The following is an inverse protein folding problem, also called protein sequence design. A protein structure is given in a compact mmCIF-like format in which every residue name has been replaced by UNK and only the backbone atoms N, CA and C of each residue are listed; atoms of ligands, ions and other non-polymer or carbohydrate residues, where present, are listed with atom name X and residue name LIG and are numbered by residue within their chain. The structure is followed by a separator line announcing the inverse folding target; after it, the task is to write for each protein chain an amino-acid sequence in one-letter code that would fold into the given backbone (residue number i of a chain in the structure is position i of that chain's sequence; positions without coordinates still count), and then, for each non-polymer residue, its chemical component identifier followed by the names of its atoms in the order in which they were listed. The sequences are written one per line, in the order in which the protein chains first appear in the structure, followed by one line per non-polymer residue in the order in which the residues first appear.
data_IF_348217671208
#
_entry.id   IF_348217671208
#
_cell.length_a   1.000
_cell.length_b   1.000
_cell.length_c   1.000
_cell.angle_alpha   90.00
_cell.angle_beta   90.00
_cell.angle_gamma   90.00
#
_symmetry.space_group_name_H-M   'P 1'
#
loop_
_entity.id
_entity.type
_entity.pdbx_description
1 polymer ?
#
# COMPACT_ATOMS: atom_id res chain seq x y z
N UNK A 1 -17.03 0.43 -6.89
CA UNK A 1 -15.35 0.98 -6.82
C UNK A 1 -14.78 -0.91 -7.15
N UNK A 2 -15.21 -1.72 -6.37
CA UNK A 2 -14.43 -3.30 -6.64
C UNK A 2 -14.38 -3.90 -7.27
N UNK A 3 -15.46 -3.93 -8.37
CA UNK A 3 -15.55 -4.10 -9.84
C UNK A 3 -14.08 -3.23 -10.79
N UNK A 4 -14.23 -1.94 -10.83
CA UNK A 4 -13.29 -1.22 -11.30
C UNK A 4 -12.07 -1.66 -11.36
N UNK A 5 -11.69 -1.45 -10.14
CA UNK A 5 -10.52 -1.93 -9.55
C UNK A 5 -10.23 -3.08 -10.32
N UNK A 6 -10.80 -3.61 -10.07
CA UNK A 6 -10.24 -5.29 -10.35
C UNK A 6 -9.74 -5.06 -12.03
N UNK A 7 -10.88 -4.46 -12.79
CA UNK A 7 -9.93 -4.35 -14.30
C UNK A 7 -8.66 -2.96 -14.33
N UNK A 8 -8.87 -1.98 -13.26
CA UNK A 8 -7.91 -0.81 -13.94
C UNK A 8 -6.63 -1.25 -13.24
N UNK A 9 -6.40 -2.17 -12.12
CA UNK A 9 -5.27 -1.90 -11.36
C UNK A 9 -4.66 -2.73 -12.09
N UNK A 10 -4.63 -4.23 -12.86
CA UNK A 10 -3.92 -5.29 -13.75
C UNK A 10 -3.42 -4.48 -15.11
N UNK A 11 -4.14 -3.37 -15.74
CA UNK A 11 -3.97 -2.74 -16.78
C UNK A 11 -3.18 -1.63 -16.64
N UNK A 12 -3.09 -0.88 -15.65
CA UNK A 12 -2.63 0.10 -15.11
C UNK A 12 -1.16 -0.36 -14.65
N UNK A 13 -0.59 -1.01 -14.21
CA UNK A 13 0.50 -1.71 -13.85
C UNK A 13 1.28 -2.51 -14.76
N UNK A 14 0.66 -2.91 -16.32
CA UNK A 14 1.04 -3.93 -17.12
C UNK A 14 1.66 -3.31 -18.10
N UNK A 15 0.80 -1.77 -18.61
CA UNK A 15 1.53 -1.15 -19.10
C UNK A 15 2.47 -0.55 -19.19
N UNK A 16 3.09 -0.10 -17.81
CA UNK A 16 4.32 0.50 -17.35
C UNK A 16 5.45 -0.15 -18.27
N UNK A 17 5.67 -1.09 -18.21
CA UNK A 17 7.49 -1.95 -18.46
C UNK A 17 7.07 -1.99 -20.19
N UNK A 18 6.13 -1.53 -20.95
CA UNK A 18 5.68 -1.32 -22.69
C UNK A 18 6.31 -0.07 -23.05
N UNK A 19 5.98 0.99 -22.13
CA UNK A 19 6.48 2.01 -22.42
C UNK A 19 7.78 2.49 -21.74
N UNK A 20 8.33 2.04 -20.74
CA UNK A 20 9.26 2.60 -19.88
C UNK A 20 10.22 1.33 -20.42
N UNK A 21 11.77 1.90 -20.00
CA UNK A 21 12.88 1.24 -19.85
C UNK A 21 12.76 0.24 -19.04
N UNK A 22 14.11 -0.54 -18.61
CA UNK A 22 14.32 -1.58 -17.36
C UNK A 22 14.55 -0.93 -16.23
N UNK A 23 15.45 -0.02 -16.80
CA UNK A 23 15.77 1.13 -15.53
C UNK A 23 15.01 2.21 -15.48
N UNK A 24 14.11 2.38 -16.21
CA UNK A 24 13.17 3.38 -15.44
C UNK A 24 11.64 3.13 -14.75
N UNK A 25 11.62 1.46 -14.49
CA UNK A 25 10.61 1.00 -13.59
C UNK A 25 10.67 1.40 -12.63
N UNK A 26 12.06 1.42 -11.39
CA UNK A 26 11.62 2.46 -10.26
C UNK A 26 10.89 3.60 -10.44
N UNK A 27 11.23 4.29 -11.15
CA UNK A 27 10.81 5.57 -11.48
C UNK A 27 9.49 5.83 -11.81
N UNK A 28 8.97 4.92 -12.67
CA UNK A 28 7.55 4.89 -13.21
C UNK A 28 6.92 4.78 -12.23
N UNK A 29 7.23 3.42 -10.82
CA UNK A 29 6.70 3.05 -10.33
C UNK A 29 6.56 4.05 -9.02
N UNK A 30 7.16 4.52 -8.65
CA UNK A 30 7.27 5.86 -7.36
C UNK A 30 6.44 6.66 -8.25
N UNK A 31 6.69 7.17 -9.23
CA UNK A 31 5.71 8.35 -9.88
C UNK A 31 4.01 7.86 -9.81
N UNK A 32 3.74 6.50 -10.21
CA UNK A 32 2.36 6.17 -9.97
C UNK A 32 1.72 6.16 -8.92
N UNK A 33 2.16 5.44 -7.74
CA UNK A 33 2.50 5.08 -6.36
C UNK A 33 2.34 6.53 -5.23
N UNK A 34 3.19 7.30 -5.65
CA UNK A 34 3.29 9.17 -5.01
C UNK A 34 1.99 9.34 -5.71
N UNK A 35 1.74 9.55 -7.11
CA UNK A 35 0.21 10.07 -7.63
C UNK A 35 -1.18 8.90 -6.97
N UNK A 36 -1.19 8.26 -6.97
CA UNK A 36 -2.28 7.25 -5.98
C UNK A 36 -1.90 7.83 -4.93
N UNK A 37 -0.86 7.96 -4.02
CA UNK A 37 -1.58 8.55 -2.86
C UNK A 37 -1.76 9.50 -2.48
N UNK A 38 -0.92 10.79 -3.09
CA UNK A 38 -1.43 12.33 -3.67
C UNK A 38 -2.82 12.31 -3.99
N UNK A 39 -3.61 11.62 -4.89
CA UNK A 39 -4.92 11.46 -5.11
C UNK A 39 -6.16 10.95 -3.77
N UNK A 40 -5.32 9.80 -3.17
CA UNK A 40 -6.30 9.34 -1.78
C UNK A 40 -6.18 10.83 -0.91
N UNK A 41 -5.30 11.29 -0.54
CA UNK A 41 -5.21 12.00 0.26
C UNK A 41 -6.51 13.42 0.19
N UNK A 42 -6.01 14.06 -1.89
CA UNK A 42 -6.78 15.01 -2.04
C UNK A 42 -8.40 14.68 -1.65
N UNK A 43 -9.12 13.01 -2.12
CA UNK A 43 -9.94 12.74 -2.59
C UNK A 43 -10.78 12.55 -1.17
N UNK A 44 -9.95 12.44 0.09
CA UNK A 44 -10.20 12.09 1.43
C UNK A 44 -10.54 13.13 1.94
N UNK A 45 -9.79 14.28 1.62
CA UNK A 45 -9.95 15.67 2.24
C UNK A 45 -11.14 16.71 1.49
N UNK A 46 -11.17 16.90 0.23
CA UNK A 46 -12.18 17.42 -0.50
C UNK A 46 -13.62 16.20 0.17
N UNK A 47 -13.78 14.68 0.27
CA UNK A 47 -14.65 14.21 0.68
C UNK A 47 -15.19 14.81 2.27
N UNK A 48 -14.44 14.91 3.09
CA UNK A 48 -14.36 15.35 4.76
C UNK A 48 -15.18 16.82 4.64
N UNK A 49 -14.10 17.61 3.66
CA UNK A 49 -15.23 19.18 3.32
C UNK A 49 -16.52 18.99 2.82
N UNK A 50 -16.66 18.23 1.95
CA UNK A 50 -18.30 18.24 1.50
C UNK A 50 -18.87 17.37 2.09
N UNK A 51 -18.45 16.47 2.74
CA UNK A 51 -19.46 16.17 4.11
C UNK A 51 -19.96 17.24 5.07
N UNK A 52 -19.76 18.28 5.07
CA UNK A 52 -19.93 19.13 6.38
C UNK A 52 -20.62 20.37 5.30
N UNK A 53 -21.19 19.95 4.17
CA UNK A 53 -21.84 21.20 3.57
C UNK A 53 -23.28 20.69 2.75
N UNK A 54 -24.51 21.21 3.25
CA UNK A 54 -26.08 21.01 2.67
C UNK A 54 -25.76 20.17 1.65
N UNK A 55 -26.52 19.34 0.86
CA UNK A 55 -26.29 18.72 -0.34
C UNK A 55 -25.04 18.33 -0.62
N UNK A 56 -24.33 17.58 0.53
CA UNK A 56 -22.78 17.63 0.48
C UNK A 56 -22.70 15.89 -0.45
N UNK A 57 -24.02 15.20 -0.18
CA UNK A 57 -23.73 13.98 -1.27
C UNK A 57 -24.00 14.25 -2.81
N UNK A 58 -24.86 15.48 -2.84
CA UNK A 58 -24.98 15.63 -4.47
C UNK A 58 -23.79 16.09 -5.43
N UNK A 59 -23.06 17.61 -4.60
CA UNK A 59 -21.49 17.77 -5.05
C UNK A 59 -20.96 17.01 -5.07
N UNK A 60 -20.65 16.10 -4.19
CA UNK A 60 -19.65 14.74 -3.67
C UNK A 60 -19.75 13.92 -5.57
N UNK A 61 -20.79 13.71 -5.73
CA UNK A 61 -21.11 12.97 -7.13
C UNK A 61 -20.60 13.65 -7.85
N UNK A 62 -21.08 14.90 -7.77
CA UNK A 62 -20.99 15.80 -9.75
C UNK A 62 -19.42 15.97 -9.44
N UNK A 63 -18.89 16.65 -8.19
CA UNK A 63 -17.28 15.95 -8.04
C UNK A 63 -16.73 14.96 -8.71
N UNK A 64 -16.78 13.70 -8.19
CA UNK A 64 -16.68 12.48 -8.35
C UNK A 64 -16.85 12.23 -10.30
N UNK A 65 -17.91 12.62 -10.53
CA UNK A 65 -18.18 12.30 -12.00
C UNK A 65 -17.01 13.79 -13.16
N UNK A 66 -16.70 14.72 -12.66
CA UNK A 66 -15.95 16.02 -13.22
C UNK A 66 -14.47 14.88 -13.12
N UNK A 67 -14.24 14.64 -12.14
CA UNK A 67 -12.46 13.71 -12.03
C UNK A 67 -12.65 12.84 -12.63
N UNK A 68 -13.91 11.95 -12.85
CA UNK A 68 -13.92 10.98 -14.09
C UNK A 68 -13.73 11.22 -15.14
N UNK A 69 -14.22 11.90 -15.33
CA UNK A 69 -14.15 12.88 -16.89
C UNK A 69 -12.99 13.38 -17.37
N UNK A 70 -12.45 13.67 -16.61
CA UNK A 70 -11.02 14.47 -16.34
C UNK A 70 -9.80 13.13 -16.48
N UNK A 71 -9.91 12.24 -15.79
CA UNK A 71 -9.08 11.22 -16.00
C UNK A 71 -9.44 10.22 -17.07
N UNK A 72 -10.72 10.09 -17.48
CA UNK A 72 -10.81 9.68 -18.99
C UNK A 72 -10.19 10.67 -20.06
N UNK A 73 -9.90 11.99 -20.00
CA UNK A 73 -9.68 12.74 -21.10
C UNK A 73 -7.84 12.49 -20.87
N UNK A 74 -7.42 12.30 -19.71
CA UNK A 74 -5.68 12.15 -19.91
C UNK A 74 -5.97 10.56 -20.25
N UNK A 75 -6.23 9.91 -20.13
CA UNK A 75 -6.42 8.31 -20.33
C UNK A 75 -6.49 8.10 -21.96
N UNK A 76 -6.75 9.56 -22.72
CA UNK A 76 -6.70 9.17 -24.40
C UNK A 76 -5.42 9.58 -24.72
N UNK A 77 -4.30 10.16 -23.55
CA UNK A 77 -3.03 10.46 -24.36
C UNK A 77 -2.29 9.21 -24.12
N UNK A 78 -2.57 8.46 -23.29
CA UNK A 78 -1.81 7.16 -22.87
C UNK A 78 -1.13 6.14 -24.28
N UNK A 79 -0.74 6.20 -24.71
CA UNK A 79 0.01 5.75 -25.95
C UNK A 79 -0.49 3.96 -26.32
N UNK A 80 -0.38 3.44 -27.30
CA UNK A 80 -1.10 2.26 -27.82
C UNK A 80 -0.36 1.40 -26.92
N UNK A 81 -0.89 0.76 -26.17
CA UNK A 81 -0.39 -0.34 -25.51
C UNK A 81 -1.10 -1.96 -26.01
N UNK A 82 -0.35 -2.70 -26.92
CA UNK A 82 -1.40 -3.92 -27.97
C UNK A 82 -1.40 -4.89 -26.84
N UNK A 83 -2.73 -5.70 -26.87
CA UNK A 83 -2.41 -7.13 -26.40
C UNK A 83 -1.39 -8.10 -26.93
N UNK A 84 -0.46 -8.56 -25.62
CA UNK A 84 0.92 -9.34 -26.03
C UNK A 84 0.14 -10.45 -26.20
N UNK A 85 -1.39 -11.13 -26.05
CA UNK A 85 -1.71 -12.03 -25.65
C UNK A 85 -3.23 -12.31 -26.46
N UNK A 86 -3.73 -12.10 -27.86
CA UNK A 86 -4.63 -11.60 -28.46
C UNK A 86 -5.07 -13.33 -28.57
N UNK A 87 -4.53 -14.15 -28.72
CA UNK A 87 -5.38 -15.52 -29.15
C UNK A 87 -5.86 -16.32 -27.76
N UNK A 88 -5.33 -15.70 -26.61
CA UNK A 88 -5.82 -16.49 -25.13
C UNK A 88 -7.25 -16.38 -25.22
N UNK A 89 -8.38 -17.65 -24.76
CA UNK A 89 -9.32 -17.66 -24.70
C UNK A 89 -9.89 -17.45 -23.29
N UNK A 90 -11.00 -16.12 -23.75
CA UNK A 90 -11.77 -15.67 -22.64
C UNK A 90 -12.40 -16.87 -22.11
N UNK A 91 -12.03 -16.99 -20.56
CA UNK A 91 -13.16 -18.07 -19.41
C UNK A 91 -13.71 -17.24 -18.62
N UNK A 92 -15.23 -17.71 -18.81
CA UNK A 92 -15.76 -17.58 -17.04
C UNK A 92 -15.48 -17.77 -16.09
N UNK A 93 -14.91 -18.86 -15.77
CA UNK A 93 -14.99 -19.81 -14.80
C UNK A 93 -14.05 -18.93 -13.91
N UNK A 94 -14.27 -18.15 -13.27
CA UNK A 94 -13.73 -17.46 -12.00
C UNK A 94 -12.77 -18.03 -10.99
N UNK A 95 -13.23 -19.33 -10.52
CA UNK A 95 -12.36 -20.32 -9.65
C UNK A 95 -11.17 -20.48 -10.16
N UNK A 96 -11.09 -21.37 -11.16
CA UNK A 96 -10.36 -22.02 -11.96
C UNK A 96 -9.19 -20.78 -12.26
N UNK A 97 -9.46 -19.59 -13.15
CA UNK A 97 -8.79 -18.43 -13.46
C UNK A 97 -8.09 -17.85 -11.83
N UNK A 98 -8.35 -17.60 -11.04
CA UNK A 98 -7.94 -17.34 -10.10
C UNK A 98 -7.34 -18.72 -9.59
N UNK A 99 -7.33 -19.57 -9.66
CA UNK A 99 -6.28 -20.99 -9.29
C UNK A 99 -5.19 -20.50 -10.48
N UNK A 100 -4.83 -20.58 -11.62
CA UNK A 100 -4.70 -20.42 -12.63
C UNK A 100 -3.31 -19.29 -12.87
N UNK A 101 -4.09 -18.59 -12.08
CA UNK A 101 -3.38 -17.09 -11.93
C UNK A 101 -2.17 -17.01 -10.92
N UNK A 102 -2.54 -17.61 -9.65
CA UNK A 102 -2.00 -18.15 -8.63
C UNK A 102 -1.37 -19.40 -8.23
N UNK A 103 -1.53 -20.37 -9.66
CA UNK A 103 -0.36 -21.41 -9.79
C UNK A 103 0.88 -20.40 -10.49
N UNK A 104 0.50 -19.82 -11.35
CA UNK A 104 1.36 -18.94 -12.31
C UNK A 104 2.32 -18.29 -11.68
N UNK A 105 1.59 -17.15 -10.83
CA UNK A 105 2.69 -16.64 -9.65
C UNK A 105 3.81 -17.49 -9.11
N UNK A 106 3.19 -18.57 -8.84
CA UNK A 106 3.91 -19.24 -7.57
C UNK A 106 5.13 -20.28 -8.77
N UNK A 107 4.74 -20.39 -10.15
CA UNK A 107 6.00 -20.65 -10.87
C UNK A 107 7.42 -20.08 -10.47
N UNK A 108 7.33 -18.38 -10.15
CA UNK A 108 8.50 -17.94 -10.18
C UNK A 108 8.40 -17.54 -9.11
N UNK A 109 9.28 -18.18 -7.87
CA UNK A 109 9.29 -18.25 -6.87
C UNK A 109 10.09 -16.42 -6.14
N UNK A 110 10.58 -15.85 -7.25
CA UNK A 110 11.07 -14.78 -6.98
C UNK A 110 9.87 -13.46 -6.92
N UNK A 111 9.49 -14.16 -7.80
CA UNK A 111 7.85 -12.77 -8.12
C UNK A 111 6.78 -13.54 -7.02
N UNK A 112 6.66 -14.61 -6.62
CA UNK A 112 5.80 -15.10 -5.23
C UNK A 112 6.15 -14.37 -3.98
N UNK A 113 7.46 -14.40 -3.71
CA UNK A 113 7.81 -13.77 -2.80
C UNK A 113 7.68 -12.30 -2.43
N UNK A 114 8.08 -11.50 -3.71
CA UNK A 114 7.72 -10.36 -4.04
C UNK A 114 6.30 -9.83 -3.59
N UNK A 115 5.30 -10.34 -4.03
CA UNK A 115 3.84 -10.47 -3.96
C UNK A 115 3.57 -10.46 -2.75
N UNK A 116 4.11 -12.15 -2.06
CA UNK A 116 3.84 -11.82 -0.36
C UNK A 116 4.43 -10.53 0.32
N UNK A 117 5.21 -9.75 0.25
CA UNK A 117 5.81 -9.32 0.86
C UNK A 117 5.16 -7.69 0.56
N UNK A 118 4.70 -7.51 -0.68
CA UNK A 118 3.39 -6.49 -1.25
C UNK A 118 2.30 -6.93 -0.54
N UNK A 119 1.94 -7.67 -0.48
CA UNK A 119 0.37 -8.58 0.71
C UNK A 119 0.77 -8.53 1.74
N UNK A 120 1.83 -7.94 2.74
CA UNK A 120 2.35 -7.63 4.27
C UNK A 120 1.84 -6.32 4.14
N UNK A 121 2.53 -5.42 3.77
CA UNK A 121 2.95 -4.05 3.44
C UNK A 121 0.79 -3.55 3.25
N UNK A 122 0.14 -3.62 2.23
CA UNK A 122 -1.28 -3.68 1.99
C UNK A 122 -1.92 -4.53 3.15
N UNK A 123 -2.11 -5.46 3.93
CA UNK A 123 -2.40 -5.74 4.87
C UNK A 123 -2.15 -4.68 6.72
N UNK A 124 -0.62 -3.97 6.57
CA UNK A 124 -0.13 -3.23 7.13
C UNK A 124 -0.91 -2.26 7.36
N UNK A 125 -0.94 -1.19 5.83
CA UNK A 125 -1.88 -0.41 5.61
C UNK A 125 -3.16 -0.41 6.20
N UNK A 126 -3.88 -1.56 5.53
CA UNK A 126 -5.34 -1.76 5.92
C UNK A 126 -5.90 -1.91 7.17
N UNK A 127 -4.94 -2.56 8.15
CA UNK A 127 -5.06 -2.84 9.35
C UNK A 127 -5.13 -1.04 10.13
N UNK A 128 -3.74 -0.32 9.47
CA UNK A 128 -3.70 0.77 10.63
C UNK A 128 -4.72 2.05 10.08
N UNK A 129 -4.96 2.02 8.89
CA UNK A 129 -6.28 3.04 8.09
C UNK A 129 -7.64 2.22 8.52
N UNK A 130 -8.33 1.30 8.61
CA UNK A 130 -9.23 1.18 9.41
C UNK A 130 -9.51 1.63 10.60
N UNK A 131 -8.62 1.21 11.24
CA UNK A 131 -8.91 1.66 12.78
C UNK A 131 -8.36 3.07 13.39
N UNK A 132 -8.07 4.13 12.18
CA UNK A 132 -7.29 5.25 12.63
C UNK A 132 -8.93 6.31 13.20
N UNK A 133 -10.11 6.16 12.41
CA UNK A 133 -11.19 6.41 12.95
C UNK A 133 -11.39 6.48 14.85
N UNK A 134 -11.37 5.10 14.80
CA UNK A 134 -11.70 4.27 16.77
C UNK A 134 -10.30 4.83 17.28
N UNK A 135 -9.16 4.48 17.06
CA UNK A 135 -8.26 5.45 17.49
C UNK A 135 -8.09 6.62 17.82
N UNK A 136 -8.67 7.18 16.90
CA UNK A 136 -8.44 8.78 17.25
C UNK A 136 -9.46 8.94 18.24
N UNK A 137 -11.21 8.79 18.06
CA UNK A 137 -12.07 8.78 19.14
C UNK A 137 -11.81 8.31 20.04
N UNK A 138 -11.20 6.93 20.49
CA UNK A 138 -10.88 6.14 21.59
C UNK A 138 -9.53 6.22 22.51
N UNK A 139 -8.80 7.08 21.69
CA UNK A 139 -7.48 6.74 22.51
C UNK A 139 -7.26 8.30 22.60
N UNK A 140 -7.09 9.02 21.31
CA UNK A 140 -6.57 10.71 21.04
C UNK A 140 -7.19 11.41 21.59
N UNK A 141 -8.79 11.04 21.81
CA UNK A 141 -9.93 11.46 22.20
C UNK A 141 -10.16 13.11 20.91
N UNK A 142 -9.68 12.90 19.86
CA UNK A 142 -9.42 13.62 18.97
C UNK A 142 -10.57 13.47 17.72
N UNK A 143 -10.55 14.59 16.90
CA UNK A 143 -12.00 14.92 15.95
C UNK A 143 -12.04 14.01 14.71
N UNK A 144 -12.64 14.31 14.14
CA UNK A 144 -12.80 14.08 12.26
C UNK A 144 -11.35 14.46 11.30
N UNK A 145 -10.95 16.01 12.38
CA UNK A 145 -10.08 16.34 11.53
C UNK A 145 -8.49 15.71 11.70
N UNK A 146 -8.27 15.76 13.21
CA UNK A 146 -7.13 14.53 13.60
C UNK A 146 -7.51 13.30 12.87
N UNK A 147 -8.36 12.41 12.30
CA UNK A 147 -8.31 11.28 11.68
C UNK A 147 -7.58 11.86 9.93
N UNK A 148 -7.70 12.89 9.55
CA UNK A 148 -7.68 13.31 8.08
C UNK A 148 -6.39 13.89 8.27
N UNK A 149 -5.59 14.36 9.30
CA UNK A 149 -3.97 14.64 9.60
C UNK A 149 -3.57 12.88 9.45
N UNK A 150 -4.31 12.22 10.28
CA UNK A 150 -3.25 10.98 10.12
C UNK A 150 -3.10 10.24 8.96
N UNK A 151 -4.60 10.45 8.32
CA UNK A 151 -4.26 9.67 7.18
C UNK A 151 -3.49 10.40 6.07
N UNK A 152 -3.63 12.03 6.30
CA UNK A 152 -2.70 12.33 5.26
C UNK A 152 -0.77 12.26 5.24
N UNK A 153 -0.57 12.48 6.93
CA UNK A 153 0.63 12.04 7.06
C UNK A 153 1.33 10.82 6.62
N UNK A 154 0.38 10.38 6.67
CA UNK A 154 0.89 8.57 6.22
C UNK A 154 0.92 8.28 5.02
N UNK A 155 0.01 8.90 4.13
CA UNK A 155 0.03 9.28 2.77
C UNK A 155 1.30 10.19 2.45
N UNK A 156 1.55 11.53 2.63
CA UNK A 156 2.65 12.06 2.41
C UNK A 156 3.86 11.04 2.93
N UNK A 157 3.92 10.71 3.60
CA UNK A 157 5.25 9.85 4.41
C UNK A 157 5.30 8.80 3.10
N UNK A 158 4.35 8.06 2.44
CA UNK A 158 4.92 7.03 1.53
C UNK A 158 5.31 7.86 0.32
N UNK A 159 5.00 9.07 -0.01
CA UNK A 159 5.24 10.09 -1.33
C UNK A 159 6.73 10.05 -1.44
N UNK A 160 6.82 10.46 0.14
CA UNK A 160 8.54 10.73 0.71
C UNK A 160 9.17 9.88 0.61
N UNK A 161 8.55 8.23 0.76
CA UNK A 161 9.59 6.94 0.95
C UNK A 161 9.85 6.58 -0.41
N UNK A 162 8.42 7.26 -1.10
CA UNK A 162 8.42 6.25 -2.73
C UNK A 162 9.60 7.18 -3.55
N UNK A 163 9.90 8.44 -3.21
CA UNK A 163 10.64 9.55 -4.19
C UNK A 163 12.22 8.84 -3.26
N UNK A 164 12.42 8.90 -2.27
CA UNK A 164 13.44 8.44 -1.34
C UNK A 164 13.81 7.21 -2.05
N UNK A 165 13.22 6.04 -2.54
CA UNK A 165 13.46 5.32 -2.90
C UNK A 165 13.46 5.77 -4.03
N UNK A 166 13.69 6.15 -4.59
CA UNK A 166 14.04 6.51 -6.18
C UNK A 166 15.39 7.02 -6.13
N UNK A 167 15.89 7.55 -5.54
CA UNK A 167 16.85 7.99 -4.88
C UNK A 167 17.94 7.51 -4.83
N UNK A 168 17.31 6.62 -3.73
CA UNK A 168 18.79 5.51 -3.09
C UNK A 168 18.77 4.37 -4.14
N UNK A 169 18.10 4.04 -4.93
CA UNK A 169 18.17 2.87 -5.70
C UNK A 169 19.48 3.11 -6.58
N UNK A 170 19.35 4.17 -6.88
CA UNK A 170 19.96 4.51 -8.53
C UNK A 170 19.63 4.08 -9.65
N UNK A 171 18.44 4.08 -9.61
CA UNK A 171 17.62 3.03 -10.90
C UNK A 171 18.01 1.92 -11.20
N UNK A 172 17.96 1.47 -10.10
CA UNK A 172 18.39 -0.50 -10.22
C UNK A 172 17.43 -1.09 -8.66
N UNK A 173 17.22 -2.17 -9.78
CA UNK A 173 16.23 -2.70 -7.96
C UNK A 173 17.40 -3.36 -7.27
N UNK A 174 16.82 -2.41 -5.42
CA UNK A 174 18.04 -3.34 -4.32
C UNK A 174 17.29 -3.79 -3.09
N UNK A 175 17.15 -4.74 -3.43
CA UNK A 175 16.52 -5.82 -2.03
C UNK A 175 16.82 -5.48 -1.10
N UNK A 176 17.82 -4.68 -0.68
CA UNK A 176 18.61 -4.12 0.59
C UNK A 176 17.63 -2.91 0.92
N UNK A 177 17.21 -1.97 0.21
CA UNK A 177 15.77 -1.12 0.41
C UNK A 177 14.63 -1.91 0.98
N UNK A 178 14.02 -2.73 0.60
CA UNK A 178 12.93 -3.65 1.07
C UNK A 178 13.05 -4.06 2.74
N UNK A 179 14.26 -4.67 2.86
CA UNK A 179 14.97 -4.42 4.07
C UNK A 179 14.69 -3.53 5.41
N UNK A 180 15.98 -2.42 5.41
CA UNK A 180 15.60 -0.99 5.40
C UNK A 180 13.88 -0.64 5.48
N UNK A 181 13.30 -0.79 4.70
CA UNK A 181 11.92 -0.03 4.38
C UNK A 181 11.15 -1.16 5.51
N UNK A 182 11.40 -2.46 5.60
CA UNK A 182 10.67 -3.59 6.54
C UNK A 182 10.89 -3.23 8.17
N UNK A 183 12.32 -2.91 8.69
CA UNK A 183 12.69 -2.94 9.61
C UNK A 183 12.32 -1.68 10.18
N UNK A 184 12.55 -0.38 9.36
CA UNK A 184 12.08 0.98 9.65
C UNK A 184 10.15 1.02 10.02
N UNK A 185 9.75 0.36 9.53
CA UNK A 185 8.40 0.58 9.16
C UNK A 185 7.89 -0.62 10.56
N UNK A 186 8.86 -1.32 11.09
CA UNK A 186 8.40 -2.26 12.72
C UNK A 186 9.05 -1.44 13.62
N UNK A 187 10.08 -0.83 13.49
CA UNK A 187 10.44 -0.09 15.13
C UNK A 187 9.88 1.50 15.02
N UNK A 188 8.99 1.86 13.55
CA UNK A 188 8.47 3.67 14.28
C UNK A 188 7.06 2.79 14.65
N UNK A 189 6.41 1.61 14.09
CA UNK A 189 5.14 1.22 14.04
C UNK A 189 5.34 0.67 15.62
N UNK A 190 6.49 0.44 16.29
CA UNK A 190 6.81 -0.38 17.32
C UNK A 190 6.44 1.15 18.55
N UNK A 191 7.03 1.89 18.43
CA UNK A 191 7.37 3.17 19.23
C UNK A 191 6.37 4.30 18.82
N UNK A 192 5.07 3.87 17.77
CA UNK A 192 3.71 4.63 17.19
C UNK A 192 2.97 3.72 18.46
N UNK A 193 3.22 2.54 18.89
CA UNK A 193 2.47 1.58 19.58
C UNK A 193 2.04 1.97 20.60
N UNK A 194 3.44 2.03 21.34
CA UNK A 194 3.89 1.86 22.64
C UNK A 194 3.92 3.70 23.02
N UNK A 195 3.64 4.46 22.53
CA UNK A 195 3.25 6.02 22.35
C UNK A 195 1.86 6.09 22.74
N UNK A 196 0.96 5.25 22.10
CA UNK A 196 -0.67 5.03 21.38
C UNK A 196 -0.92 4.61 23.27
N UNK A 197 -0.14 3.44 23.92
CA UNK A 197 -0.74 2.78 24.75
C UNK A 197 -0.66 3.85 25.83
N UNK A 198 0.50 4.64 26.21
CA UNK A 198 0.74 5.72 27.38
C UNK A 198 0.13 6.68 26.91
N UNK A 199 -0.95 7.38 25.78
CA UNK A 199 -1.09 8.35 25.51
C UNK A 199 -2.08 8.81 26.68
N UNK A 200 -2.11 10.27 27.00
CA UNK A 200 -2.15 10.76 27.99
C UNK A 200 -3.16 11.94 27.23
N UNK A 201 -4.54 11.99 27.38
CA UNK A 201 -5.63 12.86 26.87
C UNK A 201 -5.78 14.07 27.85
N UNK A 202 -4.88 15.03 28.07
CA UNK A 202 -4.36 15.77 28.92
C UNK A 202 -4.64 17.51 28.10
N UNK A 203 -5.70 18.19 28.43
CA UNK A 203 -5.75 19.97 27.83
C UNK A 203 -6.02 19.86 25.86
N UNK A 204 -5.81 20.34 25.42
CA UNK A 204 -6.00 20.35 24.07
C UNK A 204 -5.16 19.11 23.30
N UNK A 205 -5.49 18.54 21.94
CA UNK A 205 -4.92 17.53 21.83
C UNK A 205 -3.54 17.87 20.97
N UNK A 206 -3.52 19.50 19.96
CA UNK A 206 -3.01 20.52 19.33
C UNK A 206 -1.32 20.94 19.90
N UNK A 207 -1.43 21.10 21.75
CA UNK A 207 -0.91 21.03 22.95
C UNK A 207 0.01 20.37 23.16
N UNK A 208 -0.58 18.49 22.90
CA UNK A 208 0.23 17.58 23.56
C UNK A 208 1.47 17.10 22.76
N UNK A 209 2.40 16.75 23.06
CA UNK A 209 3.76 16.44 22.80
C UNK A 209 3.56 14.79 22.54
N UNK A 210 2.91 14.50 23.00
CA UNK A 210 3.01 12.85 22.68
C UNK A 210 1.88 12.89 21.46
N UNK A 211 0.97 13.30 20.90
CA UNK A 211 0.65 13.66 19.83
C UNK A 211 1.46 13.79 18.14
N UNK A 212 2.35 14.77 18.92
CA UNK A 212 3.38 15.09 17.93
C UNK A 212 4.42 14.12 17.40
N UNK A 213 4.70 13.40 18.67
CA UNK A 213 5.26 12.10 18.17
C UNK A 213 4.14 11.14 17.59
N UNK A 214 3.12 11.01 17.94
CA UNK A 214 2.45 9.97 17.23
C UNK A 214 2.34 10.10 15.39
N UNK A 215 2.52 11.69 15.28
CA UNK A 215 2.47 12.15 13.97
C UNK A 215 4.09 12.21 12.95
N UNK A 216 4.76 12.31 14.05
CA UNK A 216 6.16 11.82 13.70
C UNK A 216 5.92 10.31 13.49
N UNK A 217 5.90 9.17 14.11
CA UNK A 217 6.36 8.06 14.05
C UNK A 217 5.40 7.36 12.70
N UNK A 218 3.97 8.00 12.54
CA UNK A 218 2.72 7.79 11.35
C UNK A 218 3.61 8.58 10.17
N UNK A 219 4.26 9.21 10.17
CA UNK A 219 5.07 9.59 9.29
C UNK A 219 6.39 8.94 8.55
N UNK A 220 6.84 8.61 9.84
CA UNK A 220 8.25 7.72 9.09
C UNK A 220 7.48 6.34 8.80
N UNK A 221 6.31 5.91 9.49
CA UNK A 221 5.96 4.27 9.23
C UNK A 221 5.73 4.78 7.64
N UNK A 222 4.87 5.30 7.39
CA UNK A 222 4.58 6.04 5.67
C UNK A 222 5.86 6.35 5.11
N UNK A 223 7.13 6.74 5.25
CA UNK A 223 8.21 6.47 4.83
C UNK A 223 9.05 5.41 4.44
N UNK A 224 9.40 4.88 5.35
CA UNK A 224 9.35 3.31 5.38
C UNK A 224 9.06 2.39 4.54
N UNK A 225 7.10 2.81 4.39
CA UNK A 225 6.40 1.85 3.71
C UNK A 225 6.68 2.11 2.25
N UNK A 226 6.84 3.28 2.04
CA UNK A 226 6.98 3.41 0.05
C UNK A 226 8.56 3.33 -0.04
N UNK A 227 9.70 3.07 0.57
CA UNK A 227 10.97 2.46 1.09
C UNK A 227 10.80 0.76 0.22
N UNK A 228 9.90 -0.04 1.27
CA UNK A 228 9.34 -1.32 1.21
C UNK A 228 8.63 -1.51 0.09
N UNK A 229 7.25 -0.94 -0.49
CA UNK A 229 6.44 -0.98 -1.41
C UNK A 229 7.03 -0.54 -2.99
N UNK A 230 7.62 -0.02 -3.33
CA UNK A 230 8.20 0.81 -4.63
C UNK A 230 9.37 -0.61 -5.38
N UNK A 231 10.37 -0.75 -4.94
CA UNK A 231 11.03 -1.92 -4.95
C UNK A 231 10.49 -3.28 -5.15
N UNK A 232 9.62 -3.46 -4.00
CA UNK A 232 9.01 -5.26 -4.55
C UNK A 232 8.15 -4.67 -6.00
N UNK A 233 7.24 -3.43 -6.12
CA UNK A 233 6.46 -3.42 -7.47
C UNK A 233 7.37 -3.44 -8.67
N UNK A 234 8.58 -3.00 -9.07
CA UNK A 234 9.28 -3.19 -9.73
C UNK A 234 10.18 -4.67 -9.71
N UNK A 235 11.09 -5.02 -9.11
CA UNK A 235 11.10 -6.48 -8.89
C UNK A 235 10.07 -7.25 -9.10
N UNK A 236 8.72 -7.14 -8.91
CA UNK A 236 7.64 -8.06 -9.73
C UNK A 236 7.51 -8.25 -10.62
N UNK A 237 7.10 -6.78 -11.43
CA UNK A 237 7.37 -6.49 -13.00
C UNK A 237 8.37 -6.42 -13.50
N UNK A 238 9.76 -6.30 -13.09
CA UNK A 238 10.72 -6.82 -13.70
C UNK A 238 11.11 -8.11 -13.90
N UNK A 239 10.70 -8.69 -13.14
CA UNK A 239 10.84 -10.58 -13.37
C UNK A 239 10.02 -11.36 -14.19
N UNK A 240 9.07 -10.28 -13.95
CA UNK A 240 7.48 -11.41 -14.87
C UNK A 240 7.81 -11.21 -16.42
N UNK A 241 7.44 -11.83 -16.91
CA UNK A 241 7.24 -12.27 -18.88
C UNK A 241 5.91 -11.15 -19.25
N UNK A 242 6.07 -10.65 -20.49
CA UNK A 242 5.40 -9.56 -20.56
C UNK A 242 3.94 -10.41 -20.94
N UNK A 243 3.70 -11.09 -21.68
CA UNK A 243 2.62 -12.12 -22.03
C UNK A 243 1.79 -12.64 -20.66
N UNK A 244 2.58 -12.44 -19.33
CA UNK A 244 2.14 -13.23 -18.20
C UNK A 244 2.15 -11.58 -16.77
N UNK A 245 2.84 -11.06 -17.05
CA UNK A 245 2.52 -9.66 -16.46
C UNK A 245 1.45 -9.33 -16.07
N UNK A 246 0.42 -8.97 -16.46
CA UNK A 246 -0.85 -8.61 -16.33
C UNK A 246 -1.89 -10.05 -15.28
N UNK A 247 -1.28 -10.67 -15.26
CA UNK A 247 -1.71 -12.02 -14.49
C UNK A 247 -0.80 -11.76 -13.02
N UNK A 248 0.23 -11.81 -13.35
CA UNK A 248 0.96 -11.57 -12.03
C UNK A 248 0.43 -10.50 -11.46
N UNK A 249 0.21 -9.56 -11.70
CA UNK A 249 -0.55 -8.11 -11.76
C UNK A 249 -1.79 -8.85 -10.30
N UNK A 250 -2.44 -9.23 -11.37
CA UNK A 250 -4.06 -9.87 -10.79
C UNK A 250 -3.88 -10.69 -9.50
N UNK A 251 -2.85 -11.85 -10.01
CA UNK A 251 -2.35 -12.73 -8.22
C UNK A 251 -1.99 -12.01 -7.64
N UNK A 252 -1.03 -10.62 -7.82
CA UNK A 252 -0.71 -9.40 -6.15
C UNK A 252 -2.10 -9.28 -5.93
N UNK A 253 -2.88 -8.78 -6.60
CA UNK A 253 -3.57 -7.87 -6.16
C UNK A 253 -5.37 -9.07 -4.97
N UNK A 254 -5.48 -10.02 -6.13
CA UNK A 254 -6.06 -11.56 -4.94
C UNK A 254 -5.04 -11.54 -3.77
N UNK A 255 -4.02 -12.04 -3.78
CA UNK A 255 -2.91 -11.95 -2.19
C UNK A 255 -3.13 -10.51 -1.36
N UNK A 256 -3.07 -9.45 -1.60
CA UNK A 256 -2.94 -8.47 -1.33
C UNK A 256 -4.60 -7.99 -0.61
N UNK A 257 -5.86 -8.19 -1.33
CA UNK A 257 -6.80 -8.86 -0.56
C UNK A 257 -7.24 -10.01 0.42
N UNK A 258 -6.68 -11.31 -0.22
CA UNK A 258 -6.90 -11.90 1.30
C UNK A 258 -6.32 -11.81 1.99
N UNK A 259 -4.78 -11.01 1.99
CA UNK A 259 -4.43 -11.03 3.37
C UNK A 259 -5.00 -9.15 3.96
N UNK A 260 -5.66 -8.42 3.78
CA UNK A 260 -6.36 -7.10 4.30
C UNK A 260 -7.51 -8.03 4.92
N UNK A 261 -8.03 -9.19 4.40
CA UNK A 261 -9.32 -9.68 4.77
C UNK A 261 -8.95 -10.79 5.70
N UNK A 262 -7.75 -11.68 5.76
CA UNK A 262 -7.74 -12.39 7.34
C UNK A 262 -7.12 -11.45 7.96
N UNK A 263 -6.22 -9.88 7.97
CA UNK A 263 -6.32 -9.07 8.81
C UNK A 263 -7.47 -9.21 9.68
N UNK A 264 -8.26 -8.52 9.02
CA UNK A 264 -9.32 -7.55 9.69
C UNK A 264 -10.29 -9.05 10.09
N UNK A 265 -10.19 -10.50 10.29
CA UNK A 265 -10.46 -11.28 10.66
C UNK A 265 -9.40 -11.51 11.97
N UNK A 266 -8.57 -11.41 11.71
CA UNK A 266 -7.46 -11.66 13.06
C UNK A 266 -7.90 -10.54 14.14
N UNK A 267 -7.74 -8.99 13.74
CA UNK A 267 -8.15 -7.95 14.49
C UNK A 267 -9.67 -8.18 15.23
N UNK A 268 -10.64 -8.68 14.56
CA UNK A 268 -12.06 -8.86 14.87
C UNK A 268 -11.53 -9.75 16.07
N UNK A 269 -11.39 -11.50 15.99
CA UNK A 269 -10.98 -11.94 17.02
C UNK A 269 -10.07 -11.37 18.91
N UNK A 270 -9.18 -10.75 17.98
CA UNK A 270 -8.28 -10.03 19.24
C UNK A 270 -8.94 -9.11 20.04
N UNK A 271 -10.06 -8.28 19.16
CA UNK A 271 -10.97 -7.32 19.87
C UNK A 271 -11.94 -7.98 20.75
N UNK A 272 -12.01 -9.22 20.79
CA UNK A 272 -13.46 -10.23 21.22
C UNK A 272 -12.75 -11.11 22.64
N UNK A 273 -11.44 -11.28 22.42
CA UNK A 273 -10.27 -11.46 23.56
C UNK A 273 -9.64 -10.37 24.52
N UNK A 274 -10.49 -8.99 24.04
CA UNK A 274 -9.92 -7.75 24.99
C UNK A 274 -8.81 -7.26 25.15
N UNK A 275 -8.46 -7.64 23.22
CA UNK A 275 -6.87 -6.63 23.18
C UNK A 275 -7.76 -4.92 22.71
N UNK A 276 -6.90 -4.60 22.73
CA UNK A 276 -7.27 -2.62 22.39
C UNK A 276 -6.40 -2.15 21.36
N UNK A 277 -6.52 -0.99 20.52
CA UNK A 277 -6.32 -0.89 19.00
C UNK A 277 -4.75 -0.43 19.28
N UNK A 278 -3.96 0.04 20.19
CA UNK A 278 -2.79 0.03 20.42
C UNK A 278 -1.69 -1.44 20.58
N UNK A 279 -2.50 -2.45 21.33
CA UNK A 279 -2.04 -3.40 21.17
C UNK A 279 -1.66 -4.05 19.67
N UNK A 280 -3.40 -4.24 18.90
CA UNK A 280 -3.14 -4.33 17.71
C UNK A 280 -2.01 -3.83 16.62
N UNK A 281 -1.81 -2.28 16.87
CA UNK A 281 -0.65 -1.93 16.08
C UNK A 281 0.89 -2.42 16.51
N UNK A 282 0.97 -2.68 17.91
CA UNK A 282 2.12 -3.07 18.03
C UNK A 282 2.48 -4.57 17.55
N UNK A 283 1.42 -5.33 17.94
CA UNK A 283 1.17 -6.66 17.10
C UNK A 283 2.17 -6.95 15.56
N UNK A 284 1.50 -6.10 14.56
CA UNK A 284 1.46 -5.73 13.34
C UNK A 284 2.73 -5.12 13.23
N UNK A 285 3.76 -4.35 13.87
CA UNK A 285 5.05 -3.70 13.75
C UNK A 285 5.52 -4.77 14.64
N UNK A 286 5.56 -5.78 15.68
CA UNK A 286 6.42 -6.39 15.62
C UNK A 286 6.60 -8.04 14.59
N UNK A 287 5.24 -8.07 14.15
CA UNK A 287 5.10 -9.07 13.31
C UNK A 287 5.75 -8.31 11.94
N UNK A 288 6.10 -7.21 11.47
CA UNK A 288 6.77 -6.49 10.37
C UNK A 288 7.97 -6.80 10.35
N UNK A 289 8.73 -6.50 12.15
CA UNK A 289 10.14 -7.29 11.93
C UNK A 289 10.27 -8.29 12.03
N UNK A 290 9.63 -9.47 12.27
CA UNK A 290 9.77 -10.99 11.85
C UNK A 290 9.86 -10.92 10.02
N UNK A 291 8.73 -10.67 9.75
CA UNK A 291 9.24 -10.58 8.36
C UNK A 291 10.18 -9.80 7.35
N UNK A 292 11.08 -8.60 8.13
CA UNK A 292 11.97 -8.37 7.82
C UNK A 292 13.25 -8.84 8.15
N UNK A 293 13.00 -10.33 9.01
CA UNK A 293 14.36 -10.90 8.86
C UNK A 293 13.93 -12.04 8.16
N UNK A 294 13.13 -12.74 8.20
CA UNK A 294 13.01 -13.81 6.56
C UNK A 294 13.34 -12.73 5.29
N UNK A 295 12.88 -11.63 5.29
CA UNK A 295 13.12 -11.29 3.75
C UNK A 295 14.46 -11.10 3.87
N UNK A 296 15.36 -10.77 4.64
CA UNK A 296 17.10 -10.60 4.56
C UNK A 296 17.52 -12.04 4.96
N UNK A 297 16.95 -13.11 5.62
CA UNK A 297 17.41 -14.39 5.24
C UNK A 297 17.30 -14.71 3.79
N UNK A 298 16.27 -14.32 3.21
CA UNK A 298 15.89 -14.91 1.84
C UNK A 298 17.12 -14.61 1.21
N UNK A 299 17.46 -12.74 0.82
CA UNK A 299 18.08 -12.28 0.12
C UNK A 299 19.86 -12.45 0.66
N UNK A 300 20.14 -12.85 1.44
CA UNK A 300 21.59 -13.12 1.86
C UNK A 300 21.77 -15.04 1.37
N UNK A 301 20.79 -15.35 1.57
CA UNK A 301 20.94 -16.93 1.21
C UNK A 301 21.28 -17.24 -0.50
N UNK A 302 20.17 -16.23 -1.39
CA UNK A 302 20.07 -16.25 -2.43
C UNK A 302 21.91 -15.51 -3.10
N UNK A 303 22.01 -14.49 -2.26
CA UNK A 303 23.54 -13.87 -2.89
C UNK A 303 25.09 -14.82 -2.85
N UNK A 304 24.66 -15.70 -1.78
CA UNK A 304 25.70 -16.62 -1.51
C UNK A 304 25.60 -18.11 -2.56
N UNK A 305 24.46 -17.82 -3.04
CA UNK A 305 24.86 -19.02 -3.73
C UNK A 305 24.48 -18.66 -5.38
N UNK A 306 24.65 -17.52 -5.51
CA UNK A 306 24.89 -16.59 -6.87
C UNK A 306 26.27 -16.39 -6.94
N UNK A 307 27.08 -16.60 -6.04
CA UNK A 307 28.48 -16.09 -5.85
C UNK A 307 29.30 -17.91 -6.00
#
# INVERSE_FOLDING_TARGET
MGMHSTLFGPIKYSIIPQHMGENELISANALVESGTFAAILLGTLMGGIVSGIPNGGVIAGIAAIGVALIGYAFSRYIPSAPSLSPQMPFSLNLFTQTFNTLRLAYQNRIVFLAILAISWFWLYGALLLSQFPSFVQTVLMGDETTVTILLSLFTVGIGIGSILCERLSHHSIRPSLVVVGAIGMGLSGIDFALTAQHFTAAGEIYANPQFFHILFDLTLIGVFGGLYSVPLYALMQGRSEAHSRSRIIAANNILNALFMVAGAIVTMVLFESGWDIPDIFLLIAVATLLVAGIIARIIHTKAKNEL
#
